data_IF_791342713636
#
_entry.id   IF_791342713636
#
_cell.length_a   1.000
_cell.length_b   1.000
_cell.length_c   1.000
_cell.angle_alpha   90.00
_cell.angle_beta   90.00
_cell.angle_gamma   90.00
#
_symmetry.space_group_name_H-M   'P 1'
#
loop_
_entity.id
_entity.type
_entity.pdbx_description
1 polymer ?
#
# COMPACT_ATOMS: atom_id res chain seq x y z
N UNK A 1 -11.08 17.23 -2.91
CA UNK A 1 -11.04 16.62 -1.85
C UNK A 1 -12.02 15.35 -1.69
N UNK A 2 -12.10 14.24 -1.15
CA UNK A 2 -13.16 13.00 -1.34
C UNK A 2 -13.98 13.62 -0.12
N UNK A 3 -15.44 13.95 -0.16
CA UNK A 3 -16.15 13.95 0.45
C UNK A 3 -16.38 12.19 1.57
N UNK A 4 -15.64 12.57 2.03
CA UNK A 4 -15.67 11.34 2.65
C UNK A 4 -14.47 10.31 3.57
N UNK A 5 -13.54 10.75 3.33
CA UNK A 5 -12.15 10.13 3.99
C UNK A 5 -11.58 11.10 5.11
N UNK A 6 -11.71 10.30 6.19
CA UNK A 6 -11.38 11.14 7.85
C UNK A 6 -9.64 10.87 7.42
N UNK A 7 -8.97 11.84 7.39
CA UNK A 7 -7.57 11.83 7.41
C UNK A 7 -7.02 12.06 8.91
N UNK A 8 -7.18 10.96 9.49
CA UNK A 8 -6.39 10.47 10.79
C UNK A 8 -5.21 10.00 10.89
N UNK A 9 -4.42 10.41 11.91
CA UNK A 9 -2.75 10.29 11.53
C UNK A 9 -2.05 9.21 11.00
N UNK A 10 -2.81 7.91 10.94
CA UNK A 10 -2.28 7.03 10.71
C UNK A 10 -2.38 6.54 9.07
N UNK A 11 -3.86 6.82 8.73
CA UNK A 11 -4.22 7.10 7.51
C UNK A 11 -3.25 8.40 6.35
N UNK A 12 -2.88 9.22 7.52
CA UNK A 12 -1.43 10.68 6.62
C UNK A 12 -0.40 9.97 6.21
N UNK A 13 -0.12 9.24 7.25
CA UNK A 13 1.41 8.49 7.58
C UNK A 13 1.35 7.23 6.20
N UNK A 14 0.52 6.46 6.24
CA UNK A 14 0.20 5.42 5.14
C UNK A 14 0.26 5.88 3.74
N UNK A 15 -0.73 6.89 3.37
CA UNK A 15 -0.98 7.77 1.95
C UNK A 15 1.08 8.75 1.85
N UNK A 16 1.58 8.81 2.76
CA UNK A 16 2.82 9.69 2.43
C UNK A 16 3.50 8.38 2.31
N UNK A 17 3.73 7.45 2.70
CA UNK A 17 4.65 6.06 2.60
C UNK A 17 4.18 5.38 1.24
N UNK A 18 2.99 5.39 0.81
CA UNK A 18 2.60 4.54 -0.40
C UNK A 18 2.85 5.91 -1.43
N UNK A 19 2.94 6.97 -1.67
CA UNK A 19 3.21 7.87 -2.60
C UNK A 19 4.73 8.20 -2.60
N UNK A 20 5.76 8.04 -1.55
CA UNK A 20 7.00 7.90 -1.84
C UNK A 20 7.44 6.38 -2.61
N UNK A 21 6.86 5.54 -1.86
CA UNK A 21 7.18 4.17 -2.39
C UNK A 21 7.06 4.20 -4.27
N UNK A 22 5.80 4.38 -4.21
CA UNK A 22 5.15 4.54 -5.88
C UNK A 22 5.95 5.77 -6.38
N UNK A 23 6.45 6.53 -6.23
CA UNK A 23 7.82 7.55 -6.85
C UNK A 23 9.22 7.37 -7.16
N UNK A 24 9.12 6.55 -5.98
CA UNK A 24 10.83 6.10 -6.00
C UNK A 24 10.56 4.29 -6.98
N UNK A 25 9.79 3.69 -7.03
CA UNK A 25 9.58 2.91 -8.24
C UNK A 25 9.27 3.43 -9.57
N UNK A 26 8.55 4.26 -9.56
CA UNK A 26 8.34 5.26 -11.48
C UNK A 26 10.01 5.08 -11.58
N UNK A 27 10.07 5.75 -10.25
CA UNK A 27 11.56 7.04 -10.52
C UNK A 27 12.82 5.42 -11.24
N UNK A 28 12.79 4.67 -10.35
CA UNK A 28 13.52 3.69 -10.97
C UNK A 28 13.51 2.73 -12.18
N UNK A 29 12.39 2.77 -12.57
CA UNK A 29 11.67 2.43 -14.15
C UNK A 29 12.07 3.25 -15.43
N UNK A 30 11.84 4.20 -14.64
CA UNK A 30 12.18 5.49 -15.49
C UNK A 30 13.61 5.66 -16.22
N UNK A 31 14.33 5.36 -14.81
CA UNK A 31 15.28 5.62 -15.04
C UNK A 31 16.31 4.38 -16.16
N UNK A 32 15.50 3.00 -15.62
CA UNK A 32 16.13 1.99 -16.47
C UNK A 32 15.77 2.12 -17.77
N UNK A 33 14.56 2.77 -17.67
CA UNK A 33 14.34 3.01 -19.59
C UNK A 33 14.80 3.65 -20.43
N UNK A 34 15.37 4.92 -19.69
CA UNK A 34 16.09 5.93 -20.20
C UNK A 34 17.60 5.55 -20.35
N UNK A 35 18.12 4.42 -19.35
CA UNK A 35 19.82 3.73 -20.01
C UNK A 35 19.61 3.18 -20.56
N UNK A 36 18.10 2.35 -20.67
CA UNK A 36 18.35 1.47 -21.94
C UNK A 36 18.34 1.95 -23.23
N UNK A 37 17.54 3.19 -23.53
CA UNK A 37 17.52 3.71 -24.52
C UNK A 37 18.73 4.64 -24.74
N UNK A 38 19.53 4.99 -24.08
CA UNK A 38 20.89 5.76 -24.57
C UNK A 38 21.68 3.94 -24.59
N UNK A 39 21.67 3.16 -24.13
CA UNK A 39 22.74 2.31 -25.05
C UNK A 39 22.14 1.92 -26.22
N UNK A 40 21.13 2.12 -26.78
CA UNK A 40 20.68 1.57 -27.88
C UNK A 40 21.68 2.35 -28.76
N UNK A 41 21.96 3.56 -29.09
CA UNK A 41 22.77 5.07 -29.36
C UNK A 41 24.47 3.75 -29.42
N UNK A 42 24.60 3.07 -28.71
CA UNK A 42 26.36 2.80 -28.85
C UNK A 42 25.77 1.08 -29.16
N UNK A 43 24.90 0.49 -29.48
CA UNK A 43 24.76 -0.94 -30.09
C UNK A 43 25.97 -1.26 -31.03
N UNK A 44 26.48 -2.49 -30.38
CA UNK A 44 27.48 -2.90 -30.66
C UNK A 44 28.93 -2.50 -31.00
N UNK A 45 29.18 -1.46 -29.85
CA UNK A 45 29.91 -0.79 -29.32
C UNK A 45 30.62 -1.99 -28.35
N UNK A 46 31.96 -2.03 -28.11
CA UNK A 46 32.78 -2.74 -27.73
C UNK A 46 32.87 -2.25 -26.05
N UNK A 47 32.43 -0.84 -26.17
CA UNK A 47 33.09 0.13 -25.18
C UNK A 47 32.48 -0.31 -23.61
N UNK A 48 33.28 -0.61 -22.84
CA UNK A 48 32.35 -0.78 -21.03
C UNK A 48 31.62 0.24 -20.66
N UNK A 49 30.89 -0.23 -20.09
CA UNK A 49 29.89 1.09 -19.45
C UNK A 49 30.53 2.23 -18.41
N UNK A 50 31.57 1.87 -18.02
CA UNK A 50 32.12 2.68 -16.77
C UNK A 50 33.07 3.94 -17.69
N UNK A 51 33.14 3.59 -19.39
CA UNK A 51 33.85 4.60 -20.10
C UNK A 51 32.67 5.12 -20.74
N UNK A 52 31.33 4.82 -21.41
CA UNK A 52 30.52 5.34 -21.65
C UNK A 52 29.51 5.91 -20.62
N UNK A 53 29.79 5.99 -19.00
CA UNK A 53 29.05 6.38 -18.24
C UNK A 53 30.57 6.63 -16.83
N UNK A 54 31.51 7.73 -16.78
CA UNK A 54 32.43 7.97 -16.08
C UNK A 54 31.91 8.43 -14.73
N UNK A 55 30.77 9.11 -15.07
CA UNK A 55 30.21 10.03 -13.35
C UNK A 55 29.63 9.66 -12.85
N UNK A 56 28.97 8.58 -13.29
CA UNK A 56 27.79 7.80 -12.25
C UNK A 56 27.85 6.90 -11.21
N UNK A 57 27.87 7.03 -10.09
CA UNK A 57 28.52 6.70 -9.10
C UNK A 57 28.17 4.80 -9.00
N UNK A 58 29.61 4.19 -8.11
CA UNK A 58 28.85 2.56 -8.49
C UNK A 58 29.63 2.14 -10.05
N UNK A 59 29.35 2.68 -11.13
CA UNK A 59 29.20 2.29 -12.69
C UNK A 59 30.31 1.04 -12.71
N UNK A 60 31.46 1.56 -12.20
CA UNK A 60 32.35 0.04 -12.35
C UNK A 60 32.26 -0.96 -11.57
N UNK A 61 30.94 -1.35 -10.57
CA UNK A 61 30.44 -2.22 -10.23
C UNK A 61 29.65 -3.40 -11.29
N UNK A 62 29.27 -2.58 -12.32
CA UNK A 62 28.65 -2.90 -13.70
C UNK A 62 29.36 -2.54 -14.90
N UNK A 63 30.48 -3.48 -14.34
CA UNK A 63 31.59 -3.55 -16.12
C UNK A 63 31.40 -4.12 -16.98
N UNK A 64 30.01 -4.46 -17.55
CA UNK A 64 29.62 -5.10 -18.39
C UNK A 64 29.26 -4.16 -20.03
N UNK A 65 29.79 -4.99 -20.86
CA UNK A 65 29.69 -4.49 -22.51
C UNK A 65 28.38 -3.73 -22.72
N UNK A 66 27.91 -3.00 -23.48
CA UNK A 66 26.83 -2.19 -24.02
C UNK A 66 25.85 -3.05 -23.78
N UNK A 67 25.94 -4.36 -25.60
CA UNK A 67 24.68 -5.18 -25.27
C UNK A 67 24.36 -6.49 -24.33
N UNK A 68 25.23 -6.40 -22.85
CA UNK A 68 25.37 -7.45 -22.12
C UNK A 68 24.24 -6.51 -20.96
N UNK A 69 24.59 -5.25 -20.87
CA UNK A 69 24.08 -4.37 -20.22
C UNK A 69 22.16 -3.84 -20.17
N UNK A 70 22.47 -3.84 -21.60
CA UNK A 70 21.16 -3.68 -22.24
C UNK A 70 19.87 -4.58 -22.28
N UNK A 71 20.66 -6.36 -22.56
CA UNK A 71 20.05 -7.45 -22.07
C UNK A 71 19.19 -7.07 -20.47
N UNK A 72 20.12 -6.80 -19.63
CA UNK A 72 19.81 -6.83 -18.19
C UNK A 72 18.69 -4.91 -17.51
N UNK A 73 19.34 -4.07 -18.57
CA UNK A 73 17.60 -3.29 -18.69
C UNK A 73 16.59 -3.39 -18.90
N UNK A 74 16.35 -4.16 -20.10
CA UNK A 74 15.49 -4.58 -20.69
C UNK A 74 15.01 -5.74 -19.77
N UNK A 75 15.71 -6.58 -18.67
CA UNK A 75 14.90 -7.28 -17.82
C UNK A 75 14.64 -6.34 -16.70
N UNK A 76 14.78 -5.60 -16.39
CA UNK A 76 14.88 -4.83 -15.34
C UNK A 76 13.41 -4.22 -14.79
N UNK A 77 12.41 -4.30 -15.17
CA UNK A 77 11.52 -4.32 -15.59
C UNK A 77 10.54 -5.36 -14.30
N UNK A 78 10.59 -6.37 -14.91
CA UNK A 78 10.45 -7.73 -14.04
C UNK A 78 11.08 -8.16 -12.81
N UNK A 79 12.54 -7.90 -12.52
CA UNK A 79 12.86 -7.70 -11.09
C UNK A 79 12.69 -6.79 -10.37
N UNK A 80 12.30 -5.57 -10.99
CA UNK A 80 11.47 -4.46 -10.45
C UNK A 80 10.15 -4.72 -9.88
N UNK A 81 9.94 -5.27 -10.40
CA UNK A 81 8.45 -5.78 -10.57
C UNK A 81 8.34 -6.87 -9.08
N UNK A 82 9.03 -7.69 -9.04
CA UNK A 82 9.08 -8.94 -8.80
C UNK A 82 9.56 -8.10 -6.51
N UNK A 83 10.11 -7.03 -6.48
CA UNK A 83 10.81 -6.52 -5.60
C UNK A 83 9.50 -5.26 -5.11
N UNK A 84 9.61 -4.72 -6.33
CA UNK A 84 8.05 -3.66 -6.08
C UNK A 84 6.79 -3.94 -5.23
N UNK A 85 6.47 -5.32 -5.24
CA UNK A 85 4.78 -5.24 -5.43
C UNK A 85 5.10 -6.05 -3.88
N UNK A 86 5.91 -6.89 -3.59
CA UNK A 86 6.29 -7.10 -1.92
C UNK A 86 5.86 -5.78 -1.09
N UNK A 87 6.86 -5.18 -1.68
CA UNK A 87 6.64 -3.49 -1.06
C UNK A 87 5.91 -2.98 -0.64
N UNK A 88 4.91 -2.54 -1.85
CA UNK A 88 3.47 -1.68 -1.83
C UNK A 88 2.40 -2.87 -1.00
N UNK A 89 2.83 -4.75 -0.90
CA UNK A 89 1.63 -4.97 0.18
C UNK A 89 2.16 -4.99 1.23
N UNK A 90 3.54 -4.87 1.66
CA UNK A 90 3.61 -5.13 2.76
C UNK A 90 2.84 -3.64 3.38
N UNK A 91 3.55 -2.17 2.90
CA UNK A 91 3.01 -0.95 3.59
C UNK A 91 1.29 -1.35 3.57
N UNK A 92 0.44 -2.18 2.61
CA UNK A 92 -0.85 -1.99 2.14
C UNK A 92 -0.94 -2.71 4.22
N UNK A 93 0.05 -4.15 4.45
CA UNK A 93 -0.48 -5.03 5.19
C UNK A 93 -0.30 -4.23 6.72
N UNK A 94 0.84 -3.58 6.92
CA UNK A 94 1.06 -2.51 7.93
C UNK A 94 -0.23 -1.75 8.52
N UNK A 95 -0.61 -0.84 7.53
CA UNK A 95 -1.54 -0.06 7.75
C UNK A 95 -2.79 -0.82 7.57
N UNK A 96 -3.38 -1.80 7.53
CA UNK A 96 -4.25 -2.86 7.80
C UNK A 96 -4.42 -3.47 9.12
N UNK A 97 -3.01 -3.52 9.46
CA UNK A 97 -2.95 -3.62 10.67
C UNK A 97 -3.29 -2.69 11.97
N UNK A 98 -2.71 -1.88 11.51
CA UNK A 98 -2.81 -0.66 12.46
C UNK A 98 -4.54 -0.09 12.48
N UNK A 99 -5.07 -0.41 11.36
CA UNK A 99 -6.95 -0.62 11.08
C UNK A 99 -7.74 -1.52 12.18
N UNK A 100 -7.23 -2.49 12.37
CA UNK A 100 -7.43 -4.02 12.92
C UNK A 100 -6.96 -3.62 14.29
N UNK A 101 -5.95 -2.76 14.89
CA UNK A 101 -5.89 -2.30 16.03
C UNK A 101 -6.66 -0.80 17.23
N UNK A 102 -6.76 -0.09 15.65
CA UNK A 102 -7.96 0.38 16.16
C UNK A 102 -9.44 0.04 16.51
N UNK A 103 -10.15 -1.26 15.83
CA UNK A 103 -10.82 -1.77 16.10
C UNK A 103 -11.29 -2.65 17.24
N UNK A 104 -9.59 -3.30 17.79
CA UNK A 104 -9.68 -4.17 18.76
C UNK A 104 -9.64 -2.82 20.13
N UNK A 105 -9.25 -1.56 19.92
CA UNK A 105 -8.75 -0.66 20.79
C UNK A 105 -10.59 0.17 21.35
N UNK A 106 -11.86 -0.42 19.87
CA UNK A 106 -12.86 0.05 20.04
C UNK A 106 -13.51 -1.39 20.71
N UNK A 107 -13.12 -1.93 20.38
CA UNK A 107 -13.71 -3.23 21.28
C UNK A 107 -14.72 -4.11 20.32
N UNK A 108 -14.45 -3.61 19.23
CA UNK A 108 -15.62 -4.45 17.91
C UNK A 108 -14.60 -5.49 17.30
N UNK A 109 -13.42 -5.11 17.69
CA UNK A 109 -12.54 -7.12 17.68
C UNK A 109 -11.88 -7.66 18.86
N UNK A 110 -11.58 -8.97 18.58
CA UNK A 110 -10.79 -9.56 19.51
C UNK A 110 -9.79 -9.24 19.49
N UNK A 111 -8.66 -9.66 20.48
CA UNK A 111 -7.25 -8.93 20.44
C UNK A 111 -6.36 -9.91 19.74
N UNK A 112 -6.36 -10.86 19.54
CA UNK A 112 -6.11 -12.12 18.69
C UNK A 112 -5.60 -11.79 17.29
N UNK A 113 -7.07 -11.39 16.79
CA UNK A 113 -6.98 -10.04 15.66
C UNK A 113 -5.51 -9.49 15.27
N UNK A 114 -5.25 -8.75 16.12
CA UNK A 114 -3.89 -8.10 16.07
C UNK A 114 -2.73 -9.07 15.42
N UNK A 115 -2.79 -10.36 15.30
CA UNK A 115 -1.87 -11.72 14.74
C UNK A 115 -2.23 -12.25 13.54
N UNK A 116 -4.00 -11.58 12.64
CA UNK A 116 -3.78 -11.82 11.51
C UNK A 116 -2.97 -11.35 10.26
N UNK A 117 -2.51 -12.30 9.50
CA UNK A 117 -1.75 -12.30 8.75
C UNK A 117 -2.72 -11.42 7.34
N UNK A 118 -1.83 -11.06 6.30
CA UNK A 118 -2.77 -9.81 5.01
C UNK A 118 -3.95 -10.88 4.62
N UNK A 119 -3.65 -11.93 4.42
CA UNK A 119 -4.87 -12.73 3.76
C UNK A 119 -6.00 -12.90 4.46
N UNK A 120 -6.02 -12.12 5.77
CA UNK A 120 -7.24 -12.50 6.98
C UNK A 120 -7.39 -11.30 7.47
N UNK A 121 -6.21 -10.06 7.20
CA UNK A 121 -6.59 -8.43 7.34
C UNK A 121 -8.28 -7.83 6.53
N UNK A 122 -8.68 -8.18 5.59
CA UNK A 122 -9.70 -8.03 5.20
C UNK A 122 -10.94 -7.94 6.12
N UNK A 123 -11.10 -9.44 5.65
CA UNK A 123 -12.21 -10.66 6.08
C UNK A 123 -11.88 -10.11 8.28
N UNK A 124 -11.19 -10.04 8.61
CA UNK A 124 -11.33 -9.43 10.16
C UNK A 124 -12.20 -7.82 10.16
N UNK A 125 -11.87 -7.33 9.16
CA UNK A 125 -12.33 -6.04 8.87
C UNK A 125 -13.84 -6.16 9.01
N UNK A 126 -14.14 -6.53 7.78
CA UNK A 126 -15.61 -7.29 7.38
C UNK A 126 -16.52 -7.47 8.72
N UNK A 127 -16.09 -8.69 9.44
CA UNK A 127 -16.50 -9.50 9.98
C UNK A 127 -16.54 -8.19 11.66
N UNK A 128 -15.63 -7.57 11.90
CA UNK A 128 -15.76 -6.63 12.74
C UNK A 128 -16.70 -5.63 12.90
N UNK A 129 -17.55 -5.32 11.58
CA UNK A 129 -18.09 -3.94 11.10
C UNK A 129 -18.89 -4.31 10.77
N UNK A 130 -19.77 -5.31 10.24
CA UNK A 130 -19.99 -5.97 9.15
C UNK A 130 -20.52 -4.97 7.92
N UNK A 131 -19.54 -4.45 7.88
CA UNK A 131 -19.03 -3.95 6.02
C UNK A 131 -18.69 -4.31 5.27
N UNK A 132 -18.84 -4.48 4.36
CA UNK A 132 -17.78 -5.40 2.84
C UNK A 132 -16.88 -4.18 2.11
N UNK A 133 -15.92 -4.96 1.58
CA UNK A 133 -14.97 -4.18 0.57
C UNK A 133 -15.72 -4.85 -0.77
N UNK A 134 -15.12 -3.64 -1.82
CA UNK A 134 -14.94 -4.27 -3.50
C UNK A 134 -14.49 -5.76 -3.35
N UNK A 135 -15.58 -6.40 -4.12
CA UNK A 135 -14.69 -7.66 -4.07
C UNK A 135 -14.07 -8.28 -4.99
N UNK A 136 -14.05 -7.40 -6.30
CA UNK A 136 -13.33 -7.62 -7.21
C UNK A 136 -11.75 -7.09 -6.81
N UNK A 137 -12.05 -6.16 -5.99
CA UNK A 137 -10.77 -5.37 -5.44
C UNK A 137 -9.88 -6.72 -4.63
N UNK A 138 -11.11 -7.45 -3.66
CA UNK A 138 -10.32 -8.35 -3.04
C UNK A 138 -9.97 -9.42 -3.52
N UNK A 139 -10.39 -9.60 -4.87
CA UNK A 139 -9.98 -10.84 -5.75
C UNK A 139 -8.71 -10.23 -6.43
N UNK A 140 -8.51 -9.23 -6.50
CA UNK A 140 -7.36 -8.64 -7.41
C UNK A 140 -5.92 -8.71 -6.32
N UNK A 141 -5.97 -7.99 -5.22
CA UNK A 141 -5.04 -8.02 -4.21
C UNK A 141 -4.79 -9.45 -3.55
N UNK A 142 -5.58 -10.63 -3.27
CA UNK A 142 -5.80 -12.00 -2.82
C UNK A 142 -4.77 -12.60 -4.27
N UNK A 143 -5.09 -12.52 -5.58
CA UNK A 143 -4.31 -12.85 -6.62
C UNK A 143 -2.66 -12.16 -6.48
N UNK A 144 -2.51 -10.98 -6.41
CA UNK A 144 -1.75 -10.56 -6.21
C UNK A 144 -0.65 -10.51 -5.14
N UNK A 145 -0.65 -10.98 -3.91
CA UNK A 145 -0.44 -11.98 -2.78
C UNK A 145 -0.04 -13.45 -3.11
N UNK A 146 -0.86 -13.87 -3.92
CA UNK A 146 -0.66 -15.19 -3.67
C UNK A 146 0.41 -15.62 -5.35
N UNK A 147 0.55 -14.68 -6.23
CA UNK A 147 1.42 -13.93 -7.25
C UNK A 147 2.74 -13.95 -6.48
N UNK A 148 3.00 -12.69 -5.67
CA UNK A 148 4.54 -13.08 -4.82
C UNK A 148 4.83 -13.97 -4.04
N UNK A 149 3.29 -14.92 -3.39
CA UNK A 149 4.37 -16.52 -2.58
C UNK A 149 4.96 -17.13 -3.48
N UNK A 150 4.23 -17.25 -4.96
CA UNK A 150 4.78 -17.55 -6.00
C UNK A 150 6.12 -17.45 -6.25
N UNK A 151 6.50 -16.38 -6.46
CA UNK A 151 8.20 -15.76 -6.84
C UNK A 151 8.56 -15.74 -5.20
N UNK A 152 8.05 -15.52 -4.35
CA UNK A 152 8.88 -16.15 -3.05
C UNK A 152 9.45 -17.58 -2.77
N UNK A 153 8.44 -18.30 -2.95
CA UNK A 153 8.12 -19.61 -1.92
C UNK A 153 8.07 -20.65 -3.16
N UNK A 154 7.85 -20.52 -4.67
CA UNK A 154 8.32 -21.53 -5.68
C UNK A 154 9.02 -21.08 -6.91
N UNK A 155 10.13 -20.18 -6.48
CA UNK A 155 11.11 -20.11 -7.59
C UNK A 155 10.07 -19.30 -8.92
N UNK A 156 8.98 -18.40 -8.70
CA UNK A 156 8.13 -18.31 -9.47
C UNK A 156 7.54 -18.99 -10.38
N UNK A 157 7.14 -20.04 -9.72
CA UNK A 157 6.00 -20.51 -10.66
C UNK A 157 4.89 -20.57 -9.88
N UNK A 158 3.89 -21.05 -10.54
CA UNK A 158 2.40 -21.04 -9.93
C UNK A 158 1.86 -22.26 -9.21
N UNK A 159 1.18 -22.03 -7.76
CA UNK A 159 0.73 -23.36 -7.07
C UNK A 159 -0.69 -23.00 -7.02
N UNK A 160 -0.60 -24.60 -6.38
CA UNK A 160 -2.61 -24.41 -6.73
C UNK A 160 -3.36 -23.35 -6.04
N UNK A 161 -3.06 -23.07 -5.09
CA UNK A 161 -3.78 -21.37 -4.45
C UNK A 161 -3.87 -20.71 -5.60
N UNK A 162 -3.06 -20.25 -6.30
CA UNK A 162 -2.91 -19.03 -7.30
C UNK A 162 -3.58 -19.69 -8.59
N UNK A 163 -4.06 -20.84 -8.50
CA UNK A 163 -4.70 -21.16 -10.07
C UNK A 163 -6.38 -20.94 -9.32
N UNK A 164 -7.09 -21.79 -8.64
CA UNK A 164 -7.51 -21.62 -7.45
C UNK A 164 -8.37 -20.44 -7.54
N UNK A 165 -7.45 -19.45 -7.12
CA UNK A 165 -8.01 -18.00 -7.23
C UNK A 165 -8.39 -17.58 -8.43
N UNK A 166 -7.45 -17.73 -9.36
CA UNK A 166 -7.99 -17.49 -10.59
C UNK A 166 -9.06 -17.80 -11.35
N UNK A 167 -9.33 -19.33 -10.53
CA UNK A 167 -10.89 -19.25 -11.17
C UNK A 167 -11.91 -19.10 -10.58
N UNK A 168 -11.82 -18.37 -9.29
CA UNK A 168 -12.70 -17.40 -9.14
C UNK A 168 -12.78 -16.01 -9.72
N UNK A 169 -12.47 -15.87 -10.64
CA UNK A 169 -12.25 -14.45 -11.22
C UNK A 169 -13.85 -14.59 -11.98
N UNK A 170 -14.17 -13.04 -11.23
CA UNK A 170 -16.00 -12.87 -12.32
C UNK A 170 -15.14 -12.62 -13.71
N UNK A 171 -15.89 -12.33 -14.31
CA UNK A 171 -15.84 -11.55 -15.82
C UNK A 171 -15.66 -9.97 -15.78
N UNK A 172 -16.02 -9.16 -14.53
CA UNK A 172 -15.95 -7.74 -14.15
C UNK A 172 -14.46 -7.83 -13.67
N UNK A 173 -13.72 -8.84 -12.81
CA UNK A 173 -12.58 -9.01 -11.83
C UNK A 173 -11.42 -9.05 -12.86
N UNK A 174 -11.87 -10.19 -14.01
CA UNK A 174 -10.87 -10.28 -15.08
C UNK A 174 -10.54 -9.30 -16.26
N UNK A 175 -11.48 -8.10 -16.37
CA UNK A 175 -11.77 -7.26 -17.23
C UNK A 175 -11.08 -6.08 -16.61
N UNK A 176 -10.83 -6.18 -15.17
CA UNK A 176 -10.29 -4.86 -14.06
C UNK A 176 -9.09 -5.16 -14.24
N UNK A 177 -8.35 -6.66 -14.38
CA UNK A 177 -7.02 -6.70 -14.38
C UNK A 177 -6.90 -6.67 -15.59
N UNK A 178 -7.16 -6.73 -16.97
CA UNK A 178 -6.59 -7.07 -18.10
C UNK A 178 -6.68 -5.33 -18.37
N UNK A 179 -7.30 -4.32 -17.56
CA UNK A 179 -7.49 -3.15 -17.96
C UNK A 179 -6.10 -2.67 -18.04
N UNK A 180 -5.76 -2.64 -16.63
CA UNK A 180 -4.09 -2.62 -16.29
C UNK A 180 -2.82 -3.56 -16.43
N UNK A 181 -3.24 -4.83 -16.38
CA UNK A 181 -1.86 -5.61 -16.17
C UNK A 181 -1.79 -5.84 -17.86
N UNK A 182 -2.63 -5.50 -18.84
CA UNK A 182 -3.10 -5.95 -20.65
C UNK A 182 -2.87 -7.38 -20.40
N UNK A 183 -2.44 -8.38 -19.56
CA UNK A 183 -2.78 -9.56 -19.93
C UNK A 183 -4.02 -10.23 -18.70
N UNK A 184 -4.49 -11.42 -19.09
CA UNK A 184 -5.47 -12.36 -18.40
C UNK A 184 -4.59 -13.40 -17.85
N UNK A 185 -4.66 -13.88 -16.67
CA UNK A 185 -4.16 -15.12 -16.01
C UNK A 185 -5.43 -16.03 -16.06
N UNK A 186 -6.55 -15.87 -16.68
CA UNK A 186 -7.02 -17.19 -17.27
C UNK A 186 -6.58 -18.18 -17.81
N UNK A 187 -6.52 -18.94 -17.30
CA UNK A 187 -6.18 -20.25 -17.77
C UNK A 187 -4.72 -21.45 -17.10
N UNK A 188 -4.11 -19.95 -15.96
CA UNK A 188 -2.99 -20.64 -15.52
C UNK A 188 -3.08 -21.78 -14.60
N UNK A 189 -1.85 -22.45 -15.12
CA UNK A 189 -1.97 -23.82 -14.72
C UNK A 189 -0.75 -23.68 -13.28
N UNK A 190 -0.78 -25.27 -12.85
CA UNK A 190 0.49 -24.74 -11.88
C UNK A 190 2.03 -25.50 -12.42
N UNK A 191 2.80 -24.62 -11.78
CA UNK A 191 4.18 -24.87 -13.06
C UNK A 191 4.40 -23.79 -13.67
N UNK A 192 3.15 -22.89 -14.16
CA UNK A 192 3.57 -22.17 -15.26
C UNK A 192 4.26 -20.83 -14.82
N UNK A 193 5.36 -20.24 -15.19
CA UNK A 193 5.80 -19.08 -15.06
C UNK A 193 4.78 -17.46 -14.40
N UNK A 194 5.08 -17.33 -12.96
CA UNK A 194 4.77 -15.99 -12.67
C UNK A 194 5.66 -14.97 -13.08
N UNK A 195 5.35 -14.23 -13.39
CA UNK A 195 5.83 -13.04 -13.66
C UNK A 195 5.50 -11.30 -13.64
N UNK A 196 5.82 -10.80 -12.71
CA UNK A 196 5.52 -9.37 -12.41
C UNK A 196 6.32 -7.97 -13.31
N UNK A 197 5.48 -7.58 -14.02
CA UNK A 197 6.50 -6.34 -14.69
C UNK A 197 5.39 -5.06 -14.20
N UNK A 198 5.89 -4.17 -15.00
CA UNK A 198 5.56 -2.58 -14.53
C UNK A 198 3.99 -2.76 -14.70
N UNK A 199 3.07 -3.37 -15.50
CA UNK A 199 1.37 -3.54 -15.71
C UNK A 199 1.02 -4.12 -13.94
N UNK A 200 1.34 -5.75 -13.36
CA UNK A 200 1.46 -5.72 -12.10
C UNK A 200 1.80 -4.92 -10.81
N UNK A 201 2.39 -3.91 -10.93
CA UNK A 201 3.03 -3.15 -9.91
C UNK A 201 2.24 -2.04 -10.10
N UNK A 202 1.69 -1.77 -11.32
CA UNK A 202 0.92 -0.82 -11.43
C UNK A 202 -0.37 -0.95 -10.86
N UNK A 203 -1.15 -1.98 -11.19
CA UNK A 203 -2.06 -2.59 -10.23
C UNK A 203 -2.24 -2.70 -8.76
N UNK A 204 -0.80 -3.77 -8.39
CA UNK A 204 -0.45 -3.10 -6.80
C UNK A 204 -0.74 -1.87 -6.32
N UNK A 205 -0.06 -1.09 -6.61
CA UNK A 205 -0.56 0.62 -6.44
C UNK A 205 -2.37 1.05 -6.13
N UNK A 206 -2.33 0.80 -7.60
CA UNK A 206 -4.10 0.90 -7.89
C UNK A 206 -4.82 0.48 -7.08
N UNK A 207 -5.05 -0.98 -6.33
CA UNK A 207 -5.65 -1.88 -5.80
C UNK A 207 -5.42 -1.50 -4.06
N UNK A 208 -4.05 -1.59 -3.84
CA UNK A 208 -3.93 -0.96 -2.56
C UNK A 208 -4.30 0.42 -1.97
N UNK A 209 -4.09 1.34 -3.11
CA UNK A 209 -5.01 2.80 -2.59
C UNK A 209 -6.24 2.68 -2.84
N UNK A 210 -7.06 2.04 -3.52
CA UNK A 210 -8.35 1.78 -3.62
C UNK A 210 -8.88 1.32 -2.27
N UNK A 211 -8.31 -0.28 -1.61
CA UNK A 211 -8.46 -0.74 -0.61
C UNK A 211 -8.52 0.16 1.01
N UNK A 212 -7.28 0.48 1.11
CA UNK A 212 -6.75 1.36 2.17
C UNK A 212 -7.84 2.78 2.21
N UNK A 213 -9.06 3.51 0.83
CA UNK A 213 -9.36 4.30 0.90
C UNK A 213 -10.95 3.95 1.13
N UNK A 214 -11.08 2.45 0.99
CA UNK A 214 -12.27 1.95 1.45
C UNK A 214 -12.06 1.54 2.95
N UNK A 215 -10.92 0.93 3.40
CA UNK A 215 -10.92 0.77 5.13
C UNK A 215 -11.24 2.04 5.64
N UNK A 216 -10.86 2.93 5.08
CA UNK A 216 -10.73 4.38 6.15
C UNK A 216 -12.33 4.46 5.94
N UNK A 217 -12.93 4.48 5.21
CA UNK A 217 -14.76 5.00 5.14
C UNK A 217 -15.50 3.89 5.64
N UNK A 218 -14.63 2.43 5.73
CA UNK A 218 -15.70 1.80 6.78
C UNK A 218 -14.94 1.54 8.29
N UNK A 219 -13.97 2.50 8.50
CA UNK A 219 -13.64 2.54 9.74
C UNK A 219 -14.52 4.21 10.32
N UNK A 220 -14.67 4.82 9.60
CA UNK A 220 -15.43 6.30 9.94
C UNK A 220 -17.01 5.96 10.24
N UNK A 221 -17.49 5.07 9.35
CA UNK A 221 -18.98 4.68 9.87
C UNK A 221 -19.14 3.45 10.94
N UNK A 222 -17.95 2.75 11.37
CA UNK A 222 -17.90 1.68 12.62
C UNK A 222 -17.25 2.01 13.63
N UNK A 223 -16.05 2.83 13.92
CA UNK A 223 -15.99 3.13 15.01
C UNK A 223 -16.58 4.47 15.94
N UNK A 224 -16.04 3.87 17.17
CA UNK A 224 -17.32 4.54 18.10
C UNK A 224 -16.84 6.28 18.12
N UNK A 225 -17.61 7.58 18.50
CA UNK A 225 -17.96 8.45 18.25
C UNK A 225 -16.40 9.08 19.44
N UNK A 226 -16.39 8.33 20.37
CA UNK A 226 -15.70 8.69 21.63
C UNK A 226 -14.27 8.14 21.62
N UNK A 227 -13.68 7.21 20.44
CA UNK A 227 -12.71 6.74 19.80
C UNK A 227 -12.12 8.05 19.00
N UNK A 228 -12.91 8.36 18.13
CA UNK A 228 -12.13 8.71 16.88
C UNK A 228 -12.15 10.57 18.06
N UNK A 229 -12.90 10.60 18.84
CA UNK A 229 -12.65 12.26 19.67
C UNK A 229 -11.51 11.98 20.20
N UNK A 230 -10.78 10.45 20.93
CA UNK A 230 -9.67 10.74 21.38
C UNK A 230 -8.53 10.35 20.43
N UNK A 231 -8.74 9.93 19.44
CA UNK A 231 -7.49 10.20 18.14
C UNK A 231 -7.12 11.68 17.96
N UNK A 232 -8.38 12.33 18.08
CA UNK A 232 -7.67 13.89 17.80
C UNK A 232 -7.06 14.49 18.83
N UNK A 233 -7.48 14.08 19.96
CA UNK A 233 -6.24 14.57 20.84
C UNK A 233 -5.56 14.01 21.19
N UNK A 234 -4.86 12.75 20.94
CA UNK A 234 -3.68 11.98 20.56
C UNK A 234 -3.02 12.53 19.63
N UNK A 235 -3.07 13.31 18.33
CA UNK A 235 -3.28 13.59 16.95
C UNK A 235 -2.55 14.99 17.39
N UNK A 236 -2.99 15.89 18.24
CA UNK A 236 -2.63 17.23 18.59
C UNK A 236 -1.41 16.70 19.50
N UNK A 237 -1.19 15.93 20.72
CA UNK A 237 0.02 15.34 21.36
C UNK A 237 0.70 15.35 20.98
N UNK A 238 0.68 14.38 20.12
CA UNK A 238 1.90 13.44 19.24
C UNK A 238 2.85 14.73 18.16
N UNK A 239 1.84 15.74 17.66
CA UNK A 239 2.74 16.71 16.66
C UNK A 239 3.33 18.03 17.77
N UNK A 240 2.86 18.22 18.92
CA UNK A 240 3.13 19.19 19.67
C UNK A 240 3.19 18.76 21.30
N UNK A 241 4.43 18.28 21.23
CA UNK A 241 5.44 17.64 22.39
C UNK A 241 5.64 18.43 23.40
N UNK A 242 4.88 19.23 23.89
CA UNK A 242 4.95 20.33 24.94
C UNK A 242 3.36 20.12 26.09
N UNK A 243 3.63 20.89 27.28
CA UNK A 243 2.81 20.97 28.25
C UNK A 243 1.70 22.57 26.91
N UNK A 244 0.73 21.57 26.84
CA UNK A 244 -0.42 22.64 26.23
C UNK A 244 -0.97 22.68 27.69
N UNK A 245 -1.73 24.06 27.72
CA UNK A 245 -3.05 24.30 28.56
C UNK A 245 -4.35 23.65 28.14
N UNK A 246 -5.29 23.73 28.66
CA UNK A 246 -6.36 23.32 28.72
C UNK A 246 -6.98 24.05 27.10
N UNK A 247 -7.06 25.80 27.40
CA UNK A 247 -7.59 26.46 26.21
C UNK A 247 -6.56 26.22 25.02
N UNK A 248 -5.48 26.29 24.82
CA UNK A 248 -4.42 25.67 23.94
C UNK A 248 -4.55 24.11 23.37
N UNK A 249 -5.12 23.24 24.49
CA UNK A 249 -5.45 22.17 23.59
C UNK A 249 -6.84 22.16 23.22
N UNK A 250 -8.46 23.22 23.57
CA UNK A 250 -9.29 22.74 23.13
C UNK A 250 -9.26 23.80 21.97
N UNK A 251 -8.36 24.46 21.35
CA UNK A 251 -8.47 25.26 19.96
C UNK A 251 -7.53 24.57 19.40
N UNK A 252 -6.47 23.60 19.56
CA UNK A 252 -5.89 22.78 18.17
C UNK A 252 -6.54 21.53 18.21
N UNK A 253 -7.65 20.92 19.06
CA UNK A 253 -8.31 19.78 18.79
C UNK A 253 -9.19 20.28 17.94
N UNK A 254 -9.85 21.49 17.86
CA UNK A 254 -11.01 21.98 17.25
C UNK A 254 -10.38 22.02 16.01
N UNK A 255 -9.41 22.69 15.85
CA UNK A 255 -8.64 22.59 14.45
C UNK A 255 -8.19 21.89 13.94
N UNK A 256 -7.88 20.36 14.22
CA UNK A 256 -7.66 19.26 14.07
C UNK A 256 -8.15 18.71 13.50
N UNK A 257 -9.65 18.03 14.32
CA UNK A 257 -10.51 18.22 13.93
C UNK A 257 -11.88 18.72 12.59
N UNK A 258 -11.46 19.94 12.80
CA UNK A 258 -12.12 20.68 10.99
C UNK A 258 -11.04 20.25 10.08
N UNK A 259 -9.62 20.57 10.30
CA UNK A 259 -8.91 19.90 8.67
C UNK A 259 -8.73 18.42 8.49
N UNK A 260 -8.90 17.64 9.45
CA UNK A 260 -8.90 16.15 9.27
C UNK A 260 -9.77 15.34 9.16
N UNK A 261 -10.65 15.60 10.28
CA UNK A 261 -11.67 14.56 11.29
C UNK A 261 -13.02 15.25 10.54
N UNK A 262 -13.11 16.11 9.59
CA UNK A 262 -14.28 17.22 9.17
C UNK A 262 -15.28 16.14 9.35
N UNK A 263 -15.16 14.80 8.58
CA UNK A 263 -16.70 14.00 8.21
C UNK A 263 -17.04 13.72 9.06
N UNK A 264 -16.63 13.65 10.80
CA UNK A 264 -17.35 13.14 11.22
C UNK A 264 -18.32 14.53 12.48
N UNK A 265 -17.73 15.20 12.30
CA UNK A 265 -18.73 16.18 12.74
C UNK A 265 -18.38 16.16 14.42
N UNK A 266 -17.48 16.23 14.82
CA UNK A 266 -17.21 15.93 16.11
C UNK A 266 -17.65 16.89 16.88
N UNK A 267 -18.62 17.44 17.71
CA UNK A 267 -18.70 18.47 18.50
C UNK A 267 -17.84 18.55 19.53
N UNK A 268 -17.66 20.17 20.64
CA UNK A 268 -16.66 20.66 21.39
C UNK A 268 -17.00 19.78 22.57
N UNK A 269 -18.09 19.07 22.75
CA UNK A 269 -18.26 18.71 23.94
C UNK A 269 -18.04 16.87 24.47
N UNK A 270 -17.50 16.33 22.58
CA UNK A 270 -17.48 15.16 22.79
C UNK A 270 -15.87 15.71 22.54
N UNK A 271 -15.06 16.59 22.03
CA UNK A 271 -13.55 16.67 22.48
C UNK A 271 -13.15 17.02 23.86
N UNK A 272 -14.06 17.65 24.50
CA UNK A 272 -13.75 17.86 26.03
C UNK A 272 -13.69 16.74 26.49
N UNK A 273 -14.76 15.69 26.44
CA UNK A 273 -14.78 14.61 27.42
C UNK A 273 -13.36 13.60 27.09
N UNK A 274 -13.11 13.80 25.57
CA UNK A 274 -12.18 13.46 25.70
C UNK A 274 -10.56 13.26 25.89
N UNK A 275 -10.42 15.20 25.69
CA UNK A 275 -9.09 15.35 26.91
C UNK A 275 -9.22 15.27 28.08
N UNK A 276 -10.51 14.95 28.71
CA UNK A 276 -10.20 14.28 30.22
C UNK A 276 -9.63 12.81 30.51
N UNK A 277 -10.25 11.89 29.02
CA UNK A 277 -10.08 10.89 29.27
C UNK A 277 -8.45 10.65 28.98
N UNK A 278 -8.19 11.14 27.74
CA UNK A 278 -6.75 10.98 26.94
C UNK A 278 -5.83 11.79 28.35
N UNK A 279 -5.91 12.88 28.87
CA UNK A 279 -5.29 13.47 29.77
C UNK A 279 -5.00 12.72 31.16
N UNK A 280 -5.94 12.00 31.79
CA UNK A 280 -6.02 10.73 32.74
C UNK A 280 -5.04 9.13 32.78
N UNK A 281 -4.66 8.80 31.32
CA UNK A 281 -3.93 7.71 30.51
C UNK A 281 -2.28 7.97 30.61
N UNK A 282 -2.25 9.56 30.21
CA UNK A 282 -0.79 10.19 30.02
C UNK A 282 -0.07 10.40 31.99
#
# INVERSE_FOLDING_TARGET
>A
MGRGIVQFAEYRAFEVQRQEASNAMMGLLAGAQLASHLLQLTAGSDTLLPEVFPRVPHIRRFNLRTEAALSILQSADTHLGAMSVPYALALHEDFLKTCVGLLIRDGKAPSNAANAVLAQLHDVIETATCKTFDPDSIIQIDTLRLMRNATIHSGGRAHQPLVDRVALWTPTAEKGWMRIAKKSLAGIAVGDRVEFGHAELILTLAVTKSLGRQTNVILRDSLSRSLWANLVIEDVLAEEPGILNRHQLERKAAGKARRYYAGLGLTDSELSAAMLVVLANT
#
